data_IF_644290432938
#
_entry.id   IF_644290432938
#
_cell.length_a   1.000
_cell.length_b   1.000
_cell.length_c   1.000
_cell.angle_alpha   90.00
_cell.angle_beta   90.00
_cell.angle_gamma   90.00
#
_symmetry.space_group_name_H-M   'P 1'
#
loop_
_entity.id
_entity.type
_entity.pdbx_description
1 polymer ?
#
# COMPACT_ATOMS: atom_id res chain seq x y z
N UNK A 1 28.65 1.20 21.20
CA UNK A 1 28.52 1.28 21.30
C UNK A 1 27.85 1.81 20.29
N UNK A 2 27.37 1.23 20.78
CA UNK A 2 26.90 1.44 19.66
C UNK A 2 25.60 1.58 19.84
N UNK A 3 25.42 1.53 19.44
CA UNK A 3 24.73 1.75 19.41
C UNK A 3 24.06 2.20 18.97
N UNK A 4 24.07 1.65 19.72
CA UNK A 4 22.30 2.06 19.74
C UNK A 4 22.84 2.74 19.45
N UNK A 5 22.76 4.05 19.36
CA UNK A 5 22.02 4.78 19.06
C UNK A 5 20.93 4.73 17.70
N UNK A 6 21.52 3.30 17.30
CA UNK A 6 20.62 3.55 15.97
C UNK A 6 19.59 2.94 15.98
N UNK A 7 19.76 2.18 16.90
CA UNK A 7 17.84 1.06 17.46
C UNK A 7 17.41 2.16 17.68
N UNK A 8 17.30 3.23 18.36
CA UNK A 8 16.50 4.02 19.43
C UNK A 8 16.35 5.02 17.95
N UNK A 9 16.97 5.42 17.19
CA UNK A 9 16.22 6.31 16.39
C UNK A 9 15.30 5.73 15.13
N UNK A 10 15.71 4.61 14.94
CA UNK A 10 14.60 4.09 14.23
C UNK A 10 13.67 4.23 14.41
N UNK A 11 13.09 3.44 15.85
CA UNK A 11 11.78 3.06 16.34
C UNK A 11 10.90 3.99 16.09
N UNK A 12 11.11 5.33 15.61
CA UNK A 12 9.73 6.03 15.26
C UNK A 12 10.02 6.61 13.84
N UNK A 13 11.37 6.45 13.38
CA UNK A 13 11.34 6.54 12.15
C UNK A 13 10.77 5.37 11.29
N UNK A 14 10.17 4.00 11.39
CA UNK A 14 9.68 3.29 10.33
C UNK A 14 8.19 4.20 9.84
N UNK A 15 7.26 4.67 10.54
CA UNK A 15 6.35 5.39 10.40
C UNK A 15 6.44 6.52 9.70
N UNK A 16 7.73 7.13 8.99
CA UNK A 16 7.76 7.70 8.51
C UNK A 16 8.27 7.93 6.97
N UNK A 17 8.50 6.50 7.05
CA UNK A 17 8.80 5.61 5.30
C UNK A 17 7.98 5.91 4.65
N UNK A 18 8.02 6.40 3.30
CA UNK A 18 7.77 6.70 2.27
C UNK A 18 6.50 5.49 1.87
N UNK A 19 5.90 5.65 1.32
CA UNK A 19 5.15 4.62 0.51
C UNK A 19 6.33 3.66 -0.35
N UNK A 20 6.52 4.79 -1.13
CA UNK A 20 7.66 3.57 -2.31
C UNK A 20 8.81 2.91 -1.55
N UNK A 21 9.49 3.50 -0.97
CA UNK A 21 10.25 2.58 -0.29
C UNK A 21 9.53 1.47 0.63
N UNK A 22 8.59 1.87 1.14
CA UNK A 22 7.86 0.51 2.13
C UNK A 22 7.22 -0.75 0.93
N UNK A 23 7.10 -0.33 -0.30
CA UNK A 23 6.57 -0.81 -1.51
C UNK A 23 7.68 -1.77 -1.93
N UNK A 24 9.53 -1.02 -2.04
CA UNK A 24 10.27 -1.76 -2.46
C UNK A 24 10.62 -2.82 -1.47
N UNK A 25 10.70 -2.24 -0.01
CA UNK A 25 10.94 -3.63 1.26
C UNK A 25 9.97 -4.35 1.04
N UNK A 26 8.62 -4.56 0.93
CA UNK A 26 7.42 -5.66 0.41
C UNK A 26 8.00 -6.29 -0.28
N UNK A 27 8.68 -5.96 -2.02
CA UNK A 27 8.72 -6.82 -2.62
C UNK A 27 9.74 -7.56 -2.37
N UNK A 28 10.63 -7.31 -1.79
CA UNK A 28 11.83 -7.38 -1.23
C UNK A 28 11.71 -8.91 0.09
N UNK A 29 10.42 -8.87 0.77
CA UNK A 29 10.08 -10.18 1.39
C UNK A 29 9.70 -9.06 2.79
N UNK A 30 9.71 -7.95 3.01
CA UNK A 30 9.38 -7.65 4.37
C UNK A 30 7.70 -7.25 4.67
N UNK A 31 7.20 -8.58 4.88
CA UNK A 31 5.93 -8.57 5.08
C UNK A 31 5.31 -7.05 6.28
N UNK A 32 6.39 -6.43 7.27
CA UNK A 32 6.23 -5.60 7.82
C UNK A 32 5.56 -4.25 6.99
N UNK A 33 6.10 -4.17 6.06
CA UNK A 33 6.02 -3.31 5.27
C UNK A 33 4.74 -2.87 4.54
N UNK A 34 4.26 -4.04 4.02
CA UNK A 34 3.20 -4.62 3.65
C UNK A 34 2.06 -3.93 4.38
N UNK A 35 2.25 -4.61 6.12
CA UNK A 35 1.08 -3.77 7.07
C UNK A 35 1.30 -2.97 7.50
N UNK A 36 2.13 -1.98 6.95
CA UNK A 36 1.90 -0.05 6.96
C UNK A 36 1.26 0.03 6.00
N UNK A 37 1.76 -0.16 4.82
CA UNK A 37 1.49 0.38 3.19
C UNK A 37 -0.33 0.54 3.63
N UNK A 38 -1.11 -0.99 4.03
CA UNK A 38 -2.26 -1.71 3.85
C UNK A 38 -2.67 -0.46 5.36
N UNK A 39 -2.19 -0.39 6.81
CA UNK A 39 -2.89 0.84 7.29
C UNK A 39 -2.97 1.97 6.61
N UNK A 40 -2.10 2.20 6.19
CA UNK A 40 -2.15 3.90 5.56
C UNK A 40 -3.25 3.98 4.97
N UNK A 41 -3.74 3.24 3.62
CA UNK A 41 -4.18 3.18 2.70
C UNK A 41 -5.81 2.70 3.04
N UNK A 42 -5.83 1.60 3.92
CA UNK A 42 -7.47 1.04 3.58
C UNK A 42 -8.27 1.73 3.84
N UNK A 43 -8.67 2.81 4.47
CA UNK A 43 -9.69 3.84 4.89
C UNK A 43 -9.85 4.34 3.44
N UNK A 44 -8.54 5.69 3.47
CA UNK A 44 -9.25 6.30 2.16
C UNK A 44 -9.12 5.37 0.52
N UNK A 45 -8.98 4.26 0.44
CA UNK A 45 -8.95 3.45 -0.73
C UNK A 45 -10.45 3.02 -0.55
N UNK A 46 -10.79 2.35 0.39
CA UNK A 46 -12.59 1.40 0.35
C UNK A 46 -12.92 2.86 0.68
N UNK A 47 -13.20 3.95 1.05
CA UNK A 47 -14.03 5.09 0.47
C UNK A 47 -13.81 5.40 -0.65
N UNK A 48 -13.07 5.94 -1.79
CA UNK A 48 -12.90 5.60 -2.50
C UNK A 48 -13.81 5.15 -3.58
N UNK A 49 -13.53 3.74 -3.18
CA UNK A 49 -14.16 2.58 -4.07
C UNK A 49 -15.71 2.42 -3.50
N UNK A 50 -16.16 2.89 -2.85
CA UNK A 50 -17.64 2.84 -2.27
C UNK A 50 -18.39 4.26 -2.75
N UNK A 51 -17.38 4.94 -3.00
CA UNK A 51 -17.81 6.47 -3.54
C UNK A 51 -18.43 6.18 -5.09
N UNK A 52 -17.04 5.50 -5.67
CA UNK A 52 -17.53 5.25 -7.01
C UNK A 52 -18.31 4.19 -7.68
N UNK A 53 -18.97 3.08 -6.53
CA UNK A 53 -19.60 2.43 -7.22
C UNK A 53 -21.02 2.53 -6.53
N UNK A 54 -21.14 2.90 -5.21
CA UNK A 54 -22.39 3.41 -4.47
C UNK A 54 -22.93 1.62 -3.68
N UNK A 55 -22.36 0.70 -3.71
CA UNK A 55 -22.95 -0.31 -3.50
C UNK A 55 -21.44 -0.84 -1.98
N UNK A 56 -22.00 -0.77 -0.97
CA UNK A 56 -20.58 -1.33 0.25
C UNK A 56 -20.50 -2.49 -0.10
N UNK A 57 -21.03 -3.98 -0.33
CA UNK A 57 -20.94 -5.30 -1.03
C UNK A 57 -19.84 -5.49 -2.45
N UNK A 58 -20.25 -4.52 -3.25
CA UNK A 58 -19.41 -4.32 -4.60
C UNK A 58 -17.77 -3.73 -3.86
N UNK A 59 -17.93 -2.83 -2.87
CA UNK A 59 -17.14 -1.97 -2.85
C UNK A 59 -15.80 -2.94 -2.02
N UNK A 60 -16.66 -3.36 -0.84
CA UNK A 60 -15.36 -4.23 -0.34
C UNK A 60 -14.96 -5.46 -1.28
N UNK A 61 -15.35 -6.52 -2.33
CA UNK A 61 -14.86 -7.15 -3.46
C UNK A 61 -14.17 -6.40 -4.12
N UNK A 62 -14.25 -4.96 -4.55
CA UNK A 62 -12.90 -4.44 -5.72
C UNK A 62 -11.82 -4.28 -4.46
N UNK A 63 -12.20 -4.05 -3.05
CA UNK A 63 -11.12 -3.68 -2.24
C UNK A 63 -10.11 -4.58 -1.92
N UNK A 64 -10.59 -5.45 -1.93
CA UNK A 64 -10.29 -7.02 -1.75
C UNK A 64 -9.45 -7.40 -3.26
N UNK A 65 -9.60 -6.94 -4.38
CA UNK A 65 -9.11 -7.21 -5.88
C UNK A 65 -7.64 -6.52 -5.70
N UNK A 66 -7.96 -4.93 -5.40
CA UNK A 66 -6.83 -4.20 -5.24
C UNK A 66 -5.68 -4.28 -4.71
N UNK A 67 -6.15 -5.06 -3.51
CA UNK A 67 -4.74 -5.60 -2.60
C UNK A 67 -4.12 -7.05 -3.24
N UNK A 68 -5.04 -7.49 -4.15
CA UNK A 68 -4.65 -8.92 -4.55
C UNK A 68 -3.67 -8.48 -5.63
N UNK A 69 -4.28 -7.77 -6.42
CA UNK A 69 -3.48 -7.29 -7.49
C UNK A 69 -1.99 -6.50 -7.41
N UNK A 70 -2.02 -6.11 -5.73
CA UNK A 70 -0.84 -4.94 -5.20
C UNK A 70 -0.40 -6.40 -5.16
N UNK A 71 -0.43 -7.21 -4.31
CA UNK A 71 0.58 -8.57 -3.95
C UNK A 71 1.10 -8.92 -4.50
N UNK A 72 0.35 -9.35 -6.39
CA UNK A 72 0.39 -9.99 -7.07
C UNK A 72 1.83 -9.06 -7.98
N UNK A 73 1.51 -7.87 -7.82
CA UNK A 73 2.61 -7.17 -8.38
C UNK A 73 3.98 -6.76 -7.57
N UNK A 74 4.02 -6.85 -6.49
CA UNK A 74 5.00 -7.14 -5.41
C UNK A 74 6.20 -6.93 -5.57
N UNK A 75 7.09 -7.87 -6.74
CA UNK A 75 8.31 -8.22 -7.14
C UNK A 75 8.64 -7.23 -8.52
N UNK A 76 7.81 -7.36 -9.56
CA UNK A 76 8.22 -6.57 -10.65
C UNK A 76 7.69 -4.70 -10.26
N UNK A 77 7.30 -4.56 -9.38
CA UNK A 77 7.35 -3.07 -8.70
C UNK A 77 8.75 -1.79 -9.28
N UNK A 78 8.51 -1.31 -9.89
CA UNK A 78 9.62 0.07 -9.91
C UNK A 78 8.64 1.33 -9.69
N UNK A 79 9.47 2.39 -9.07
CA UNK A 79 9.50 3.55 -8.76
C UNK A 79 9.44 4.28 -10.26
N UNK A 80 7.87 4.51 -10.26
CA UNK A 80 8.04 5.09 -11.68
C UNK A 80 7.30 6.68 -11.28
N UNK A 81 6.17 6.81 -10.00
CA UNK A 81 5.02 7.96 -10.35
C UNK A 81 5.25 7.79 -8.38
N UNK A 82 3.82 8.36 -7.74
CA UNK A 82 3.33 8.48 -6.40
C UNK A 82 3.15 7.00 -6.51
N UNK A 83 3.21 6.24 -5.11
CA UNK A 83 3.03 5.11 -4.89
C UNK A 83 1.32 5.20 -5.12
N UNK A 84 0.83 6.44 -4.37
CA UNK A 84 -0.78 6.64 -4.88
C UNK A 84 -1.07 6.77 -5.92
N UNK A 85 -0.39 7.46 -6.82
CA UNK A 85 -1.15 7.12 -8.14
C UNK A 85 -1.05 5.89 -8.95
N UNK A 86 -0.12 5.09 -8.85
CA UNK A 86 -0.18 3.44 -8.82
C UNK A 86 -1.30 2.84 -8.07
N UNK A 87 -1.09 2.54 -6.82
CA UNK A 87 -2.39 2.02 -6.61
C UNK A 87 -3.76 2.44 -6.45
N UNK A 88 -3.75 3.75 -7.17
CA UNK A 88 -5.50 4.56 -7.62
C UNK A 88 -5.49 4.59 -8.81
N UNK A 89 -4.74 3.75 -9.36
CA UNK A 89 -4.72 3.66 -11.49
C UNK A 89 -5.21 1.81 -11.07
N UNK A 90 -4.51 1.17 -9.90
CA UNK A 90 -5.32 -0.40 -9.69
C UNK A 90 -6.65 -0.59 -9.69
N UNK A 91 -7.07 0.62 -8.55
CA UNK A 91 -8.36 0.51 -8.22
C UNK A 91 -9.19 1.05 -9.71
N UNK A 92 -9.03 2.42 -10.42
CA UNK A 92 -9.62 2.77 -11.51
C UNK A 92 -9.90 1.90 -12.54
N UNK A 93 -8.67 0.61 -12.56
CA UNK A 93 -8.69 0.00 -13.37
C UNK A 93 -9.73 -1.19 -13.19
N UNK A 94 -9.55 -1.47 -12.18
CA UNK A 94 -10.80 -2.34 -11.85
C UNK A 94 -11.96 -2.04 -11.65
N UNK A 95 -12.24 -0.79 -11.58
CA UNK A 95 -13.83 -0.09 -11.61
C UNK A 95 -14.37 -0.44 -12.69
N UNK A 96 -13.79 -0.10 -14.07
CA UNK A 96 -13.90 -0.50 -14.90
C UNK A 96 -13.84 -1.46 -15.82
N UNK A 97 -13.72 -2.55 -15.44
CA UNK A 97 -13.86 -3.94 -15.88
C UNK A 97 -14.46 -4.70 -16.00
#
# INVERSE_FOLDING_TARGET
MRLAPRAFTLRFMPTDDADETLMLRYGAGDADAFARLYARHKGPLYRYLLRQCGQPAVAEELFQDVWLKLIAARNGYTVQAKFTTWLYRLAHNRLID
#
